data_IF_035261615063
#
_entry.id   IF_035261615063
#
_cell.length_a   1.000
_cell.length_b   1.000
_cell.length_c   1.000
_cell.angle_alpha   90.00
_cell.angle_beta   90.00
_cell.angle_gamma   90.00
#
_symmetry.space_group_name_H-M   'P 1'
#
loop_
_entity.id
_entity.type
_entity.pdbx_description
1 polymer ?
#
# COMPACT_ATOMS: atom_id res chain seq x y z
N UNK A 1 72.63 47.68 5.94
CA UNK A 1 74.10 47.18 5.97
C UNK A 1 73.42 45.74 6.04
N UNK A 2 73.99 44.81 5.44
CA UNK A 2 74.13 43.81 5.49
C UNK A 2 75.46 43.23 6.39
N UNK A 3 75.17 42.54 7.70
CA UNK A 3 76.30 42.14 8.73
C UNK A 3 76.92 40.92 8.24
N UNK A 4 76.39 39.95 7.36
CA UNK A 4 77.12 38.75 6.78
C UNK A 4 78.01 39.03 5.77
N UNK A 5 77.37 40.07 4.66
CA UNK A 5 78.46 40.29 3.99
C UNK A 5 79.84 41.24 3.90
N UNK A 6 79.48 42.03 5.07
CA UNK A 6 81.12 42.62 5.94
C UNK A 6 81.81 41.99 6.42
N UNK A 7 80.97 41.25 7.09
CA UNK A 7 81.86 39.92 7.92
C UNK A 7 82.83 38.78 7.10
N UNK A 8 81.79 38.45 5.77
CA UNK A 8 82.61 37.69 4.77
C UNK A 8 84.12 38.41 3.83
N UNK A 9 83.44 39.51 3.81
CA UNK A 9 84.74 40.42 3.64
C UNK A 9 85.98 40.53 4.04
N UNK A 10 85.53 40.67 5.46
CA UNK A 10 86.80 40.90 6.38
C UNK A 10 87.20 39.69 6.64
N UNK A 11 86.93 38.32 6.03
CA UNK A 11 87.49 37.39 6.27
C UNK A 11 87.97 37.28 5.23
N UNK A 12 87.63 37.50 3.84
CA UNK A 12 88.37 37.19 2.20
C UNK A 12 89.51 37.94 2.62
N UNK A 13 89.39 39.44 2.98
CA UNK A 13 90.50 40.35 3.34
C UNK A 13 92.06 39.61 4.21
N UNK A 14 91.36 38.90 4.87
CA UNK A 14 92.91 38.29 5.69
C UNK A 14 93.21 37.34 5.45
N UNK A 15 92.32 36.47 4.36
CA UNK A 15 92.91 35.19 3.39
C UNK A 15 93.74 35.88 2.58
N UNK A 16 93.34 37.04 1.66
CA UNK A 16 93.74 37.53 0.76
C UNK A 16 95.36 38.17 1.70
N UNK A 17 95.31 38.82 2.56
CA UNK A 17 96.55 40.10 2.92
C UNK A 17 97.55 38.36 3.20
N UNK A 18 97.27 36.72 4.03
CA UNK A 18 98.01 35.76 4.35
C UNK A 18 98.66 35.44 2.73
N UNK A 19 97.75 35.29 1.38
CA UNK A 19 98.35 35.22 0.25
C UNK A 19 99.39 36.20 0.28
N UNK A 20 99.02 37.47 -0.17
CA UNK A 20 100.09 38.30 -0.26
C UNK A 20 101.30 38.60 0.48
N UNK A 21 100.95 38.36 1.78
CA UNK A 21 102.43 37.88 2.57
C UNK A 21 103.31 37.02 1.96
N UNK A 22 102.71 36.01 2.06
CA UNK A 22 103.16 34.25 1.18
C UNK A 22 103.95 34.76 0.14
N UNK A 23 103.56 35.48 -1.58
CA UNK A 23 104.02 35.88 -2.66
C UNK A 23 105.14 36.69 -2.18
N UNK A 24 105.13 37.69 -1.25
CA UNK A 24 106.48 38.99 -0.91
C UNK A 24 107.42 37.81 -0.08
N UNK A 25 107.24 36.76 0.78
CA UNK A 25 108.19 36.38 1.10
C UNK A 25 109.18 35.38 0.11
N UNK A 26 108.17 34.98 -0.75
CA UNK A 26 108.72 34.12 -2.10
C UNK A 26 109.47 34.87 -3.21
N UNK A 27 109.60 36.03 -2.64
CA UNK A 27 109.87 37.26 -3.74
C UNK A 27 111.63 37.17 -3.15
N UNK A 28 111.80 37.38 -2.31
CA UNK A 28 112.81 37.53 -1.35
C UNK A 28 114.10 37.05 -1.25
N UNK A 29 115.06 37.02 -2.26
CA UNK A 29 116.48 36.64 -3.09
C UNK A 29 117.25 36.62 -2.12
N UNK A 30 117.46 35.53 -1.06
CA UNK A 30 118.22 35.90 -0.25
C UNK A 30 119.41 34.48 -0.20
N UNK A 31 120.72 34.94 -1.31
CA UNK A 31 121.53 33.94 -1.56
C UNK A 31 122.22 33.35 -0.47
N UNK A 32 122.27 33.17 0.84
CA UNK A 32 122.58 32.73 2.07
C UNK A 32 122.15 31.83 2.61
N UNK A 33 122.54 30.34 2.96
CA UNK A 33 122.09 29.00 2.87
C UNK A 33 121.36 29.30 4.23
N UNK A 34 121.64 29.77 5.36
CA UNK A 34 120.68 29.30 6.51
C UNK A 34 119.26 30.70 6.18
N UNK A 35 119.53 31.99 5.42
CA UNK A 35 118.68 32.66 5.08
C UNK A 35 117.55 31.87 4.85
N UNK A 36 117.79 31.25 3.28
CA UNK A 36 117.26 30.08 2.38
C UNK A 36 115.86 29.24 3.26
N UNK A 37 116.56 28.60 4.22
CA UNK A 37 116.23 27.65 5.46
C UNK A 37 114.93 28.75 6.23
N UNK A 38 115.54 29.97 6.67
CA UNK A 38 114.62 30.67 7.23
C UNK A 38 113.40 31.39 6.60
N UNK A 39 113.09 31.34 5.69
CA UNK A 39 112.18 31.67 4.15
C UNK A 39 111.59 30.52 4.35
N UNK A 40 112.47 28.92 4.10
CA UNK A 40 111.60 28.27 4.11
C UNK A 40 110.69 28.03 5.38
N UNK A 41 110.97 28.04 6.81
CA UNK A 41 110.04 27.90 7.43
C UNK A 41 109.18 29.10 7.89
N UNK A 42 109.11 30.04 7.25
CA UNK A 42 108.27 31.50 7.35
C UNK A 42 106.98 30.51 6.26
N UNK A 43 107.71 30.10 4.71
CA UNK A 43 106.29 29.92 4.28
C UNK A 43 105.48 28.81 4.18
N UNK A 44 106.38 27.78 5.20
CA UNK A 44 105.83 26.60 6.09
C UNK A 44 104.59 27.17 6.81
N UNK A 45 105.09 27.66 7.58
CA UNK A 45 104.25 28.17 8.77
C UNK A 45 102.98 28.77 8.24
N UNK A 46 102.97 29.86 7.34
CA UNK A 46 102.07 30.58 6.66
C UNK A 46 100.97 30.23 5.78
N UNK A 47 101.64 29.07 5.41
CA UNK A 47 100.71 27.98 4.25
C UNK A 47 99.87 27.22 5.44
N UNK A 48 100.83 26.79 6.30
CA UNK A 48 99.82 25.98 7.62
C UNK A 48 98.69 27.01 8.63
N UNK A 49 99.17 28.11 8.60
CA UNK A 49 98.06 29.33 9.31
C UNK A 49 96.88 29.21 8.08
N UNK A 50 97.06 29.58 6.60
CA UNK A 50 95.96 29.64 5.80
C UNK A 50 95.22 28.62 5.45
N UNK A 51 96.17 27.55 5.42
CA UNK A 51 95.39 26.23 5.28
C UNK A 51 93.94 26.16 6.74
N UNK A 52 94.21 26.34 7.71
CA UNK A 52 93.87 25.90 8.80
C UNK A 52 92.80 27.19 9.26
N UNK A 53 93.06 28.61 9.15
CA UNK A 53 91.80 29.33 8.91
C UNK A 53 91.13 29.36 7.36
N UNK A 54 91.34 28.97 6.43
CA UNK A 54 90.09 28.66 5.28
C UNK A 54 89.53 27.54 5.49
N UNK A 55 89.96 26.29 6.47
CA UNK A 55 89.13 25.25 7.08
C UNK A 55 88.27 26.02 8.49
N UNK A 56 88.40 26.53 9.43
CA UNK A 56 87.83 27.06 10.29
C UNK A 56 86.73 27.90 9.69
N UNK A 57 87.06 29.13 8.74
CA UNK A 57 85.57 29.61 7.77
C UNK A 57 84.76 28.86 7.20
N UNK A 58 85.27 28.06 6.36
CA UNK A 58 84.50 27.18 5.59
C UNK A 58 83.45 26.77 6.70
N UNK A 59 84.01 25.92 7.93
CA UNK A 59 83.23 25.36 8.77
C UNK A 59 82.18 26.47 9.31
N UNK A 60 82.80 27.22 9.51
CA UNK A 60 81.89 28.53 10.03
C UNK A 60 80.72 28.95 9.09
N UNK A 61 81.27 29.21 7.83
CA UNK A 61 80.31 29.20 6.84
C UNK A 61 79.00 28.33 6.36
N UNK A 62 79.32 27.20 6.63
CA UNK A 62 78.58 25.98 6.39
C UNK A 62 77.89 25.46 7.65
N UNK A 63 77.60 26.27 8.60
CA UNK A 63 77.22 25.18 9.86
C UNK A 63 76.74 26.58 11.10
N UNK A 64 76.87 27.80 11.15
CA UNK A 64 76.06 29.09 11.56
C UNK A 64 75.21 29.49 10.40
N UNK A 65 73.74 29.34 11.32
CA UNK A 65 72.56 29.64 10.62
C UNK A 65 72.89 31.25 10.92
N UNK A 66 73.27 32.04 9.84
CA UNK A 66 72.92 33.74 9.77
C UNK A 66 71.76 33.97 9.61
N UNK A 67 70.52 33.09 9.17
CA UNK A 67 69.01 34.01 8.87
C UNK A 67 68.03 33.73 9.22
N UNK A 68 68.37 32.38 10.47
CA UNK A 68 67.75 32.26 11.49
C UNK A 68 67.67 33.15 12.98
N UNK A 69 66.43 33.87 13.28
CA UNK A 69 66.28 34.38 14.24
C UNK A 69 65.56 33.26 15.19
N UNK A 70 66.14 32.45 15.80
CA UNK A 70 65.74 31.19 16.88
C UNK A 70 64.93 32.32 18.11
N UNK A 71 63.92 31.93 18.22
CA UNK A 71 62.43 33.03 19.52
C UNK A 71 62.66 31.00 20.56
N UNK A 72 62.63 30.94 21.88
CA UNK A 72 62.33 30.00 22.59
C UNK A 72 61.18 30.11 23.51
N UNK A 73 60.22 29.71 23.70
CA UNK A 73 59.45 29.99 24.73
C UNK A 73 59.40 29.13 25.93
N UNK A 74 59.66 29.85 26.90
CA UNK A 74 59.89 28.72 28.10
C UNK A 74 58.69 29.05 29.58
N UNK A 75 58.28 28.14 29.97
CA UNK A 75 57.09 28.55 31.30
C UNK A 75 55.69 27.46 31.54
N UNK A 76 55.20 27.71 32.39
CA UNK A 76 54.33 26.51 32.84
C UNK A 76 52.99 26.09 31.96
N UNK A 77 52.75 25.02 32.10
CA UNK A 77 51.33 24.88 31.11
C UNK A 77 50.21 25.64 31.71
N UNK A 78 49.74 26.14 30.58
CA UNK A 78 48.35 26.87 31.19
C UNK A 78 49.29 28.66 31.31
N UNK A 79 50.71 28.80 30.97
CA UNK A 79 51.02 30.21 30.82
C UNK A 79 50.76 31.33 29.60
N UNK A 80 49.96 30.71 28.90
CA UNK A 80 49.63 31.43 27.51
C UNK A 80 50.62 30.97 26.60
N UNK A 81 51.68 30.47 26.53
CA UNK A 81 52.65 30.45 25.70
C UNK A 81 52.46 29.56 24.29
N UNK A 82 51.51 29.05 23.94
CA UNK A 82 50.87 28.25 22.91
C UNK A 82 49.81 29.61 22.04
N UNK A 83 49.38 30.52 22.85
CA UNK A 83 48.56 31.61 22.52
C UNK A 83 49.43 33.13 21.85
N UNK A 84 50.75 33.19 22.58
CA UNK A 84 51.62 33.85 22.22
C UNK A 84 52.50 33.36 20.89
N UNK A 85 52.34 32.43 20.98
CA UNK A 85 52.75 31.41 19.65
C UNK A 85 52.09 31.49 18.54
N UNK A 86 50.81 31.31 18.72
CA UNK A 86 49.46 31.28 17.69
C UNK A 86 49.78 32.97 17.68
N UNK A 87 49.74 34.19 17.68
CA UNK A 87 49.58 35.66 17.93
C UNK A 87 50.58 35.73 16.79
N UNK A 88 52.09 35.52 16.86
CA UNK A 88 53.03 35.84 16.48
C UNK A 88 53.32 35.33 14.67
N UNK A 89 52.92 33.84 14.93
CA UNK A 89 51.93 33.19 13.28
C UNK A 89 51.35 33.96 12.66
N UNK A 90 50.22 34.42 13.22
CA UNK A 90 49.30 35.76 12.68
C UNK A 90 49.51 36.72 12.33
N UNK A 91 50.31 37.50 13.15
CA UNK A 91 51.19 38.76 13.18
C UNK A 91 51.95 38.80 11.63
N UNK A 92 53.00 38.00 11.68
CA UNK A 92 53.86 37.31 10.50
C UNK A 92 53.39 36.89 9.54
N UNK A 93 52.09 36.42 9.53
CA UNK A 93 50.89 35.68 8.18
C UNK A 93 51.89 34.46 7.90
N UNK A 94 52.03 33.75 8.33
CA UNK A 94 52.98 32.22 8.31
C UNK A 94 52.06 31.60 7.35
N UNK A 95 52.51 31.72 6.18
CA UNK A 95 52.29 30.91 5.25
C UNK A 95 51.65 29.65 5.49
N UNK A 96 52.11 28.81 5.57
CA UNK A 96 51.96 27.42 5.75
C UNK A 96 50.71 27.18 6.46
N UNK A 97 50.71 28.00 7.32
CA UNK A 97 49.55 28.04 8.43
C UNK A 97 48.28 28.44 7.64
N UNK A 98 48.03 29.73 6.59
CA UNK A 98 47.38 30.51 5.92
C UNK A 98 46.77 29.10 4.79
N UNK A 99 48.01 28.49 4.50
CA UNK A 99 47.64 27.74 3.49
C UNK A 99 46.62 26.30 3.71
N UNK A 100 46.98 26.14 5.24
CA UNK A 100 46.15 25.13 6.12
C UNK A 100 45.18 25.80 6.33
N UNK A 101 44.76 26.87 6.98
CA UNK A 101 43.60 26.87 7.32
C UNK A 101 41.94 26.97 5.62
N UNK A 102 43.00 27.28 4.60
CA UNK A 102 42.30 27.33 3.49
C UNK A 102 41.88 26.26 2.82
N UNK A 103 42.56 25.22 3.19
CA UNK A 103 42.57 23.87 2.43
C UNK A 103 41.44 23.56 3.47
N UNK A 104 41.43 23.59 4.99
CA UNK A 104 40.36 23.30 5.77
C UNK A 104 39.13 23.73 6.07
N UNK A 105 39.36 25.26 5.46
CA UNK A 105 37.87 25.76 5.04
C UNK A 105 37.05 25.50 3.34
N UNK A 106 38.25 24.89 2.28
CA UNK A 106 37.39 24.05 1.28
C UNK A 106 36.94 22.91 1.58
N UNK A 107 37.28 22.10 2.33
CA UNK A 107 37.03 20.73 2.88
C UNK A 107 36.10 20.90 3.37
N UNK A 108 35.53 22.13 4.33
CA UNK A 108 34.13 21.87 4.96
C UNK A 108 33.30 22.40 3.54
N UNK A 109 33.65 23.31 3.12
CA UNK A 109 32.63 23.52 2.04
C UNK A 109 31.89 22.31 1.12
N UNK A 110 33.29 21.66 0.50
CA UNK A 110 33.01 20.32 -0.01
C UNK A 110 32.46 19.26 1.13
N UNK A 111 32.27 18.93 2.12
CA UNK A 111 32.16 18.42 2.66
C UNK A 111 30.29 18.84 3.01
N UNK A 112 29.73 19.88 3.28
CA UNK A 112 28.85 20.70 3.06
C UNK A 112 27.98 20.51 2.26
N UNK A 113 28.32 20.43 0.71
CA UNK A 113 27.75 20.23 -0.76
C UNK A 113 27.72 18.88 -0.45
N UNK A 114 28.57 17.66 -0.42
CA UNK A 114 28.10 16.52 -0.22
C UNK A 114 27.08 15.82 0.60
N UNK A 115 27.23 16.65 1.44
CA UNK A 115 25.89 15.85 2.87
C UNK A 115 24.92 16.48 2.65
N UNK A 116 24.59 17.76 2.02
CA UNK A 116 23.56 18.37 1.28
C UNK A 116 22.83 17.56 0.14
N UNK A 117 23.66 17.45 -0.98
CA UNK A 117 23.56 16.51 -2.05
C UNK A 117 23.16 15.02 -1.85
N UNK A 118 23.13 14.53 -0.60
CA UNK A 118 23.08 13.14 -0.24
C UNK A 118 21.76 13.11 0.43
N UNK A 119 21.38 14.30 1.51
CA UNK A 119 20.38 14.76 2.17
C UNK A 119 19.31 14.72 0.76
N UNK A 120 19.38 15.62 0.02
CA UNK A 120 18.02 15.67 -1.20
C UNK A 120 18.32 14.24 -1.91
N UNK A 121 19.07 13.41 -2.00
CA UNK A 121 19.22 12.14 -2.89
C UNK A 121 17.97 11.31 -1.72
N UNK A 122 18.03 11.59 -0.68
CA UNK A 122 17.10 10.34 0.21
C UNK A 122 15.91 11.27 0.59
N UNK A 123 15.78 12.33 0.07
CA UNK A 123 14.43 12.87 0.41
C UNK A 123 13.57 12.83 -0.97
N UNK A 124 14.18 12.68 -1.93
CA UNK A 124 13.82 12.62 -3.07
C UNK A 124 13.35 10.81 -3.18
N UNK A 125 13.99 10.18 -3.12
CA UNK A 125 13.92 8.70 -2.81
C UNK A 125 13.04 8.31 -2.12
N UNK A 126 12.91 8.57 -0.78
CA UNK A 126 11.31 8.70 0.01
C UNK A 126 9.84 9.07 -0.33
N UNK A 127 10.56 10.02 -0.74
CA UNK A 127 9.11 10.67 -1.86
C UNK A 127 8.79 10.11 -2.53
N UNK A 128 9.39 9.22 -3.81
CA UNK A 128 9.13 8.54 -4.99
C UNK A 128 8.36 6.95 -4.07
N UNK A 129 9.14 6.59 -2.87
CA UNK A 129 8.53 5.76 -2.71
C UNK A 129 7.07 5.75 -1.48
N UNK A 130 6.76 6.64 -0.97
CA UNK A 130 5.55 7.57 -0.59
C UNK A 130 4.55 7.66 -1.88
N UNK A 131 5.06 8.07 -2.98
CA UNK A 131 4.48 8.03 -3.77
C UNK A 131 3.62 6.80 -4.41
N UNK A 132 4.51 5.83 -4.74
CA UNK A 132 4.45 4.42 -5.17
C UNK A 132 3.01 4.01 -4.39
N UNK A 133 3.69 3.57 -3.18
CA UNK A 133 2.66 2.87 -1.99
C UNK A 133 1.24 3.94 -2.01
N UNK A 134 0.73 5.05 -2.23
CA UNK A 134 -0.24 5.75 -2.41
C UNK A 134 -1.13 5.15 -3.19
N UNK A 135 -0.14 5.11 -4.28
CA UNK A 135 -0.62 5.13 -6.00
C UNK A 135 -1.37 3.73 -5.77
N UNK A 136 -0.32 2.76 -4.98
CA UNK A 136 -0.82 1.33 -4.99
C UNK A 136 -1.92 1.17 -3.81
N UNK A 137 -2.09 1.92 -2.99
CA UNK A 137 -3.03 1.45 -2.13
C UNK A 137 -4.21 2.32 -2.41
N UNK A 138 -4.70 3.12 -3.16
CA UNK A 138 -5.62 3.99 -4.20
C UNK A 138 -6.27 2.59 -4.99
N UNK A 139 -5.61 1.81 -5.66
CA UNK A 139 -5.65 1.05 -6.61
C UNK A 139 -6.22 0.04 -5.95
N UNK A 140 -5.55 -0.53 -4.79
CA UNK A 140 -6.11 -1.53 -4.20
C UNK A 140 -7.86 -1.09 -3.67
N UNK A 141 -7.86 -0.17 -2.68
CA UNK A 141 -9.43 0.81 -2.52
C UNK A 141 -10.15 0.43 -3.58
N UNK A 142 -9.79 1.26 -4.98
CA UNK A 142 -10.71 1.01 -5.62
C UNK A 142 -11.28 -0.19 -5.94
N UNK A 143 -10.32 -1.39 -6.13
CA UNK A 143 -10.09 -2.50 -6.80
C UNK A 143 -11.35 -3.61 -5.73
N UNK A 144 -10.96 -2.92 -4.47
CA UNK A 144 -12.56 -3.73 -2.83
C UNK A 144 -14.02 -2.92 -3.19
N UNK A 145 -13.50 -1.55 -3.63
CA UNK A 145 -14.61 -1.04 -3.90
C UNK A 145 -15.48 -1.90 -4.89
N UNK A 146 -14.99 -1.99 -5.90
CA UNK A 146 -15.64 -2.57 -7.49
C UNK A 146 -16.21 -3.98 -6.90
N UNK A 147 -15.44 -4.72 -6.23
CA UNK A 147 -15.73 -5.80 -5.61
C UNK A 147 -17.32 -6.15 -4.44
N UNK A 148 -16.96 -5.20 -3.72
CA UNK A 148 -18.12 -4.38 -3.19
C UNK A 148 -19.04 -4.35 -4.11
N UNK A 149 -19.27 -3.54 -4.85
CA UNK A 149 -20.36 -3.26 -6.00
C UNK A 149 -20.56 -4.58 -6.73
N UNK A 150 -19.83 -5.43 -6.95
CA UNK A 150 -20.31 -6.85 -7.78
C UNK A 150 -20.96 -7.65 -6.83
N UNK A 151 -20.73 -7.79 -5.49
CA UNK A 151 -21.02 -8.60 -4.28
C UNK A 151 -22.34 -7.93 -4.06
N UNK A 152 -22.66 -6.80 -4.60
CA UNK A 152 -24.29 -6.44 -4.37
C UNK A 152 -25.11 -6.46 -5.23
N UNK A 153 -24.75 -6.49 -5.85
CA UNK A 153 -25.41 -6.89 -7.51
C UNK A 153 -25.76 -8.54 -7.41
N UNK A 154 -24.80 -9.26 -7.37
CA UNK A 154 -25.08 -10.88 -7.40
C UNK A 154 -26.08 -10.96 -6.32
N UNK A 155 -26.10 -10.38 -4.95
CA UNK A 155 -26.93 -10.58 -3.92
C UNK A 155 -28.29 -9.84 -4.42
N UNK A 156 -28.83 -8.72 -5.14
CA UNK A 156 -29.48 -8.07 -5.90
C UNK A 156 -30.63 -9.73 -6.73
N UNK A 157 -29.23 -9.66 -7.65
CA UNK A 157 -30.00 -11.25 -8.73
C UNK A 157 -30.69 -12.27 -7.93
N UNK A 158 -29.49 -12.51 -7.41
CA UNK A 158 -30.30 -13.61 -5.97
C UNK A 158 -31.33 -13.85 -5.16
N UNK A 159 -31.54 -12.44 -5.44
CA UNK A 159 -32.75 -12.05 -4.43
C UNK A 159 -34.31 -12.35 -5.10
N UNK A 160 -33.43 -11.73 -6.52
CA UNK A 160 -34.91 -11.28 -7.72
C UNK A 160 -35.24 -12.86 -7.67
N UNK A 161 -34.28 -13.96 -8.41
CA UNK A 161 -34.21 -15.13 -8.53
C UNK A 161 -35.14 -15.75 -7.32
N UNK A 162 -34.72 -15.86 -6.39
CA UNK A 162 -35.36 -16.16 -5.23
C UNK A 162 -37.06 -16.43 -5.14
N UNK A 163 -37.12 -14.68 -4.95
CA UNK A 163 -38.39 -14.32 -5.20
C UNK A 163 -39.67 -15.12 -6.13
N UNK A 164 -39.08 -14.81 -7.75
CA UNK A 164 -39.71 -15.50 -8.77
C UNK A 164 -39.84 -16.36 -8.40
N UNK A 165 -38.96 -17.70 -8.09
CA UNK A 165 -38.87 -19.10 -7.72
C UNK A 165 -40.05 -19.10 -6.75
N UNK A 166 -40.10 -18.36 -5.98
CA UNK A 166 -41.28 -18.27 -4.57
C UNK A 166 -42.36 -17.83 -4.89
N UNK A 167 -42.71 -17.15 -6.14
CA UNK A 167 -44.06 -16.78 -6.74
C UNK A 167 -44.41 -17.57 -7.71
N UNK A 168 -43.69 -18.47 -8.25
CA UNK A 168 -43.88 -19.26 -8.95
C UNK A 168 -44.69 -20.56 -8.43
N UNK A 169 -44.03 -21.12 -7.32
CA UNK A 169 -44.62 -22.02 -6.34
C UNK A 169 -45.67 -21.73 -5.80
N UNK A 170 -45.72 -20.50 -5.71
CA UNK A 170 -47.27 -20.54 -4.63
C UNK A 170 -48.25 -20.38 -6.66
N UNK A 171 -47.60 -20.29 -7.24
CA UNK A 171 -48.46 -19.83 -8.66
C UNK A 171 -49.10 -21.11 -8.66
N UNK A 172 -48.21 -21.83 -8.81
CA UNK A 172 -48.39 -23.81 -8.93
C UNK A 172 -49.19 -24.08 -8.08
N UNK A 173 -49.21 -23.99 -6.55
CA UNK A 173 -49.59 -24.43 -5.77
C UNK A 173 -51.21 -24.01 -5.42
N UNK A 174 -51.13 -22.61 -6.03
CA UNK A 174 -52.66 -21.89 -6.31
C UNK A 174 -53.37 -22.98 -7.38
N UNK A 175 -52.95 -23.06 -8.05
CA UNK A 175 -53.49 -24.05 -9.49
C UNK A 175 -53.99 -25.20 -9.31
N UNK A 176 -52.94 -26.20 -8.73
CA UNK A 176 -53.40 -27.32 -8.22
C UNK A 176 -54.34 -27.52 -7.13
N UNK A 177 -54.55 -26.87 -6.30
CA UNK A 177 -55.30 -26.48 -5.30
C UNK A 177 -56.86 -25.98 -5.56
N UNK A 178 -56.61 -25.21 -6.71
CA UNK A 178 -58.02 -24.77 -7.86
C UNK A 178 -58.70 -26.06 -8.92
N UNK A 179 -57.57 -26.46 -9.24
CA UNK A 179 -58.44 -27.71 -10.12
C UNK A 179 -58.37 -28.94 -9.53
N UNK A 180 -57.99 -29.43 -7.96
CA UNK A 180 -58.53 -30.11 -6.96
C UNK A 180 -59.57 -29.55 -6.96
N UNK A 181 -59.95 -28.69 -6.55
CA UNK A 181 -61.15 -28.42 -6.11
C UNK A 181 -62.54 -28.17 -7.32
N UNK A 182 -62.32 -28.05 -8.61
CA UNK A 182 -62.87 -28.44 -9.46
C UNK A 182 -63.25 -29.62 -9.85
N UNK A 183 -61.93 -30.39 -9.83
CA UNK A 183 -62.08 -32.18 -9.81
C UNK A 183 -63.54 -32.58 -8.92
N UNK A 184 -62.76 -32.01 -7.70
CA UNK A 184 -64.30 -32.73 -6.30
C UNK A 184 -65.22 -32.03 -6.83
N UNK A 185 -65.70 -31.54 -7.48
CA UNK A 185 -66.43 -30.36 -7.91
C UNK A 185 -67.54 -31.31 -9.13
N UNK A 186 -66.74 -31.35 -9.56
CA UNK A 186 -67.14 -32.19 -10.93
C UNK A 186 -67.82 -34.24 -10.12
N UNK A 187 -67.01 -34.80 -9.81
CA UNK A 187 -67.22 -35.62 -8.80
C UNK A 187 -68.21 -35.78 -8.04
N UNK A 188 -68.27 -34.51 -7.16
CA UNK A 188 -69.82 -34.43 -6.69
C UNK A 188 -71.30 -34.11 -7.69
N UNK A 189 -70.59 -33.56 -8.52
CA UNK A 189 -71.99 -33.30 -9.55
C UNK A 189 -72.29 -34.30 -10.13
N UNK A 190 -71.51 -35.33 -10.65
CA UNK A 190 -71.67 -36.37 -10.70
C UNK A 190 -72.31 -37.65 -10.20
N UNK A 191 -72.15 -37.91 -8.50
CA UNK A 191 -72.43 -38.17 -7.96
C UNK A 191 -74.06 -38.40 -7.84
N UNK A 192 -74.36 -36.98 -7.85
CA UNK A 192 -75.55 -35.92 -7.75
C UNK A 192 -76.36 -36.51 -8.69
N UNK A 193 -75.75 -36.39 -10.04
CA UNK A 193 -76.51 -36.86 -10.94
C UNK A 193 -76.50 -38.72 -11.13
N UNK A 194 -76.12 -39.41 -10.54
CA UNK A 194 -75.96 -39.96 -10.32
C UNK A 194 -76.97 -40.97 -9.90
N UNK A 195 -77.05 -40.33 -8.76
CA UNK A 195 -78.22 -40.29 -7.39
C UNK A 195 -79.52 -40.22 -7.64
N UNK A 196 -80.02 -38.77 -8.74
CA UNK A 196 -80.76 -38.36 -9.46
C UNK A 196 -81.45 -39.41 -10.54
N UNK A 197 -80.95 -39.91 -11.17
CA UNK A 197 -80.99 -41.13 -11.91
C UNK A 197 -81.60 -42.30 -10.93
N UNK A 198 -81.12 -42.87 -10.52
CA UNK A 198 -81.50 -43.59 -9.34
C UNK A 198 -82.77 -43.82 -8.55
N UNK A 199 -83.04 -42.49 -8.02
CA UNK A 199 -84.09 -41.78 -7.60
C UNK A 199 -85.00 -41.86 -8.52
N UNK A 200 -85.30 -41.29 -9.84
CA UNK A 200 -85.85 -41.71 -10.69
C UNK A 200 -86.22 -42.56 -11.36
N UNK A 201 -85.23 -43.56 -11.20
CA UNK A 201 -85.47 -44.88 -11.99
C UNK A 201 -86.53 -45.38 -10.92
N UNK A 202 -85.83 -45.40 -9.51
CA UNK A 202 -86.80 -46.08 -8.22
C UNK A 202 -88.57 -45.60 -8.51
N UNK A 203 -88.59 -44.44 -8.62
CA UNK A 203 -90.07 -43.31 -8.53
C UNK A 203 -90.91 -43.99 -9.86
N UNK A 204 -89.97 -44.19 -11.27
CA UNK A 204 -90.84 -44.94 -12.34
C UNK A 204 -91.12 -46.50 -11.59
N UNK A 205 -90.19 -47.10 -11.57
CA UNK A 205 -90.21 -48.51 -10.86
C UNK A 205 -91.86 -48.81 -9.95
N UNK A 206 -92.02 -47.58 -9.02
CA UNK A 206 -92.88 -47.54 -8.15
C UNK A 206 -94.27 -47.28 -8.68
N UNK A 207 -94.06 -46.21 -9.66
CA UNK A 207 -95.11 -45.76 -10.36
C UNK A 207 -95.69 -46.83 -11.57
N UNK A 208 -94.49 -47.60 -11.98
CA UNK A 208 -94.97 -49.26 -12.94
C UNK A 208 -96.10 -49.96 -11.91
N UNK A 209 -95.12 -49.93 -10.49
CA UNK A 209 -95.97 -51.37 -9.89
C UNK A 209 -97.37 -50.96 -9.46
N UNK A 210 -97.56 -49.35 -8.69
CA UNK A 210 -98.81 -48.83 -8.51
C UNK A 210 -99.49 -49.14 -9.69
N UNK A 211 -99.58 -48.54 -10.94
CA UNK A 211 -100.07 -48.98 -11.62
C UNK A 211 -100.81 -50.63 -12.41
N UNK A 212 -99.76 -51.17 -12.26
CA UNK A 212 -100.04 -52.64 -12.41
C UNK A 212 -100.83 -52.90 -11.20
N UNK A 213 -100.74 -52.55 -9.60
CA UNK A 213 -101.28 -52.86 -8.94
C UNK A 213 -103.34 -52.15 -9.02
N UNK A 214 -103.16 -50.71 -10.01
CA UNK A 214 -104.78 -50.26 -9.99
C UNK A 214 -105.17 -51.19 -11.39
N UNK A 215 -104.32 -51.36 -12.15
CA UNK A 215 -105.16 -52.86 -13.44
C UNK A 215 -105.63 -53.95 -12.76
N UNK A 216 -105.13 -54.22 -11.58
CA UNK A 216 -105.12 -55.57 -10.87
C UNK A 216 -106.60 -55.37 -9.62
N UNK A 217 -106.99 -54.16 -9.23
CA UNK A 217 -108.01 -53.44 -8.86
C UNK A 217 -108.57 -53.38 -9.70
N UNK A 218 -108.65 -52.70 -11.02
CA UNK A 218 -109.89 -52.73 -11.98
C UNK A 218 -110.16 -53.98 -12.37
N UNK A 219 -109.49 -54.60 -12.44
CA UNK A 219 -109.75 -56.28 -12.96
C UNK A 219 -110.86 -56.67 -11.81
N UNK A 220 -110.61 -57.15 -10.65
CA UNK A 220 -111.03 -57.17 -9.49
C UNK A 220 -112.60 -56.84 -9.30
N UNK A 221 -112.41 -54.78 -9.37
CA UNK A 221 -113.87 -54.36 -9.30
C UNK A 221 -115.03 -54.63 -10.66
N UNK A 222 -114.84 -54.73 -12.20
CA UNK A 222 -114.92 -55.25 -13.04
C UNK A 222 -115.46 -57.00 -12.90
N UNK A 223 -114.73 -57.57 -12.28
CA UNK A 223 -115.28 -59.21 -11.73
C UNK A 223 -116.50 -59.08 -10.73
N UNK A 224 -115.87 -58.17 -9.64
CA UNK A 224 -117.12 -57.89 -8.41
C UNK A 224 -118.35 -57.00 -9.29
N UNK A 225 -118.62 -55.96 -10.41
CA UNK A 225 -119.31 -55.54 -10.96
C UNK A 225 -120.31 -56.74 -11.69
N UNK A 226 -119.69 -58.01 -12.34
CA UNK A 226 -120.07 -58.90 -12.82
C UNK A 226 -120.70 -59.77 -12.12
N UNK A 227 -120.40 -60.22 -10.89
CA UNK A 227 -120.64 -60.72 -9.77
C UNK A 227 -121.96 -60.70 -8.98
N UNK A 228 -121.62 -59.10 -8.66
CA UNK A 228 -123.27 -57.87 -8.27
C UNK A 228 -123.89 -58.29 -9.08
N UNK A 229 -124.26 -58.20 -10.28
CA UNK A 229 -125.15 -58.20 -11.26
C UNK A 229 -125.85 -59.80 -11.27
N UNK A 230 -124.94 -60.78 -11.09
CA UNK A 230 -125.51 -62.29 -11.35
C UNK A 230 -126.61 -62.31 -10.32
N UNK A 231 -126.01 -61.50 -8.94
CA UNK A 231 -126.89 -61.58 -7.40
C UNK A 231 -128.19 -60.72 -7.24
N UNK A 232 -128.07 -60.19 -8.02
CA UNK A 232 -129.74 -59.05 -8.29
C UNK A 232 -130.67 -59.25 -9.58
N UNK A 233 -130.71 -60.43 -10.09
CA UNK A 233 -131.38 -60.90 -11.06
C UNK A 233 -132.48 -62.10 -10.50
N UNK A 234 -132.70 -62.19 -9.12
CA UNK A 234 -134.00 -62.75 -8.87
C UNK A 234 -134.35 -62.18 -7.39
N UNK A 235 -135.57 -61.35 -7.86
CA UNK A 235 -136.48 -60.21 -7.14
C UNK A 235 -135.98 -59.17 -6.44
N UNK A 236 -136.60 -58.23 -6.67
CA UNK A 236 -138.17 -57.85 -7.42
C UNK A 236 -138.18 -57.39 -6.36
N UNK A 237 -138.78 -55.76 -6.38
CA UNK A 237 -139.32 -54.52 -7.28
C UNK A 237 -139.72 -53.16 -5.86
N UNK A 238 -139.36 -52.28 -6.13
CA UNK A 238 -140.49 -50.95 -6.13
C UNK A 238 -139.77 -50.01 -5.26
N UNK A 239 -140.30 -48.10 -5.75
CA UNK A 239 -140.28 -46.92 -5.45
C UNK A 239 -138.61 -46.65 -5.27
N UNK A 240 -138.93 -45.42 -5.31
CA UNK A 240 -139.65 -44.01 -6.12
C UNK A 240 -138.37 -43.23 -5.97
N UNK A 241 -137.79 -42.31 -7.25
CA UNK A 241 -138.33 -40.98 -7.51
C UNK A 241 -137.71 -39.74 -6.84
N UNK A 242 -137.41 -38.42 -7.58
CA UNK A 242 -136.79 -37.39 -7.52
C UNK A 242 -135.05 -37.53 -6.71
N UNK A 243 -134.54 -37.22 -7.97
CA UNK A 243 -134.40 -35.31 -8.87
C UNK A 243 -133.88 -34.51 -7.50
N UNK A 244 -132.42 -34.01 -7.46
CA UNK A 244 -131.81 -32.31 -6.85
C UNK A 244 -130.54 -32.74 -6.90
N UNK A 245 -129.66 -31.91 -7.90
CA UNK A 245 -129.05 -30.68 -8.36
C UNK A 245 -128.77 -29.93 -7.21
N UNK A 246 -127.39 -29.79 -6.42
CA UNK A 246 -126.78 -28.70 -5.92
C UNK A 246 -125.22 -28.90 -6.37
N UNK A 247 -124.72 -27.79 -6.89
CA UNK A 247 -124.13 -26.77 -6.39
C UNK A 247 -122.55 -26.97 -5.56
N UNK A 248 -121.79 -26.71 -6.27
CA UNK A 248 -120.91 -25.60 -6.23
C UNK A 248 -120.71 -24.84 -5.02
N UNK A 249 -118.79 -24.75 -4.75
CA UNK A 249 -118.24 -23.80 -4.42
C UNK A 249 -116.36 -24.17 -3.76
N UNK A 250 -115.68 -24.07 -4.42
CA UNK A 250 -115.00 -22.52 -4.13
C UNK A 250 -113.95 -23.33 -3.43
N UNK A 251 -112.84 -22.74 -4.02
CA UNK A 251 -111.09 -22.15 -3.32
C UNK A 251 -110.98 -22.45 -1.75
N UNK A 252 -109.78 -22.93 -1.82
CA UNK A 252 -108.77 -22.83 -0.52
C UNK A 252 -107.52 -23.18 -1.22
N UNK A 253 -106.27 -22.49 -1.34
CA UNK A 253 -104.94 -22.33 -0.85
C UNK A 253 -103.84 -23.66 -1.53
#
# INVERSE_FOLDING_TARGET
MNAPEDLNRLYADVSDSIGSAMADILTLNVEHKDGKREIGNITDKLRDIQTRFDSELHQLKTHAEWDTFTLAFFGETNAGKSTIIESLRILFKEESRQALLRQHADDLEQFTQALTAHLERVRKGLHALYSEYTGELAAISQSTARLAQIVQHEARERNTIAQAEADARTRLAQQEAQARLEAQQQEAAHRQQLAEQESRAHLAAEQKEAWQRLQIEQAHAVSRSKVRLALFGVGGILIGATATVALLKLAGA
#
